data_IF_060433715719
#
_entry.id   IF_060433715719
#
_cell.length_a   1.000
_cell.length_b   1.000
_cell.length_c   1.000
_cell.angle_alpha   90.00
_cell.angle_beta   90.00
_cell.angle_gamma   90.00
#
_symmetry.space_group_name_H-M   'P 1'
#
loop_
_entity.id
_entity.type
_entity.pdbx_description
1 polymer ?
#
# COMPACT_ATOMS: atom_id res chain seq x y z
N UNK A 1 12.73 -11.70 -6.32
CA UNK A 1 11.50 -11.11 -6.32
C UNK A 1 11.34 -9.91 -7.94
N UNK A 2 9.95 -10.08 -8.17
CA UNK A 2 9.80 -10.16 -9.80
C UNK A 2 8.22 -9.18 -9.53
N UNK A 3 8.19 -7.54 -9.51
CA UNK A 3 7.24 -6.95 -9.43
C UNK A 3 6.72 -7.34 -10.05
N UNK A 4 5.76 -7.74 -10.68
CA UNK A 4 4.26 -7.35 -12.04
C UNK A 4 3.49 -6.90 -12.09
N UNK A 5 2.97 -6.55 -12.94
CA UNK A 5 1.94 -5.49 -13.16
C UNK A 5 0.79 -6.20 -12.72
N UNK A 6 0.37 -7.26 -12.56
CA UNK A 6 -0.45 -7.82 -12.03
C UNK A 6 -0.65 -7.69 -10.46
N UNK A 7 0.74 -7.42 -9.55
CA UNK A 7 0.90 -7.42 -8.11
C UNK A 7 0.43 -6.01 -8.10
N UNK A 8 0.87 -4.77 -9.06
CA UNK A 8 0.62 -3.68 -8.94
C UNK A 8 -1.22 -3.45 -8.96
N UNK A 9 -2.03 -3.96 -10.12
CA UNK A 9 -3.19 -4.16 -9.95
C UNK A 9 -4.02 -4.99 -8.84
N UNK A 10 -3.59 -6.04 -7.90
CA UNK A 10 -3.77 -5.97 -7.24
C UNK A 10 -3.89 -5.30 -5.51
N UNK A 11 -2.30 -4.57 -5.43
CA UNK A 11 -2.52 -3.89 -4.62
C UNK A 11 -3.77 -2.42 -4.94
N UNK A 12 -3.54 -2.11 -5.69
CA UNK A 12 -4.91 -0.91 -6.35
C UNK A 12 -6.02 -1.45 -5.61
N UNK A 13 -6.51 -2.63 -5.94
CA UNK A 13 -7.43 -3.14 -5.54
C UNK A 13 -7.49 -3.34 -4.21
N UNK A 14 -6.48 -3.53 -3.64
CA UNK A 14 -6.80 -3.66 -1.99
C UNK A 14 -6.60 -1.93 -1.54
N UNK A 15 -6.21 -0.75 -1.82
CA UNK A 15 -6.58 0.45 -1.22
C UNK A 15 -7.93 0.50 -1.03
N UNK A 16 -8.75 0.10 -1.68
CA UNK A 16 -10.43 0.43 -1.53
C UNK A 16 -10.62 0.04 -0.29
N UNK A 17 -9.77 -1.40 0.27
CA UNK A 17 -10.53 -2.41 1.09
C UNK A 17 -10.16 -1.67 2.85
N UNK A 18 -9.57 -0.77 2.42
CA UNK A 18 -9.74 0.65 3.74
C UNK A 18 -11.39 0.94 3.86
N UNK A 19 -12.09 1.45 3.04
CA UNK A 19 -13.17 1.72 3.22
C UNK A 19 -14.03 0.96 4.23
N UNK A 20 -14.65 1.35 4.89
CA UNK A 20 -15.29 0.71 5.95
C UNK A 20 -16.98 0.51 5.18
N UNK A 21 -17.17 1.02 4.37
CA UNK A 21 -18.35 1.14 3.31
C UNK A 21 -17.90 0.24 2.29
N UNK A 22 -16.94 -0.32 2.04
CA UNK A 22 -17.54 -1.31 1.22
C UNK A 22 -17.07 -2.78 1.03
N UNK A 23 -17.65 -3.76 0.83
CA UNK A 23 -18.42 -4.56 0.57
C UNK A 23 -16.92 -5.72 0.37
N UNK A 24 -15.92 -5.60 1.05
CA UNK A 24 -14.49 -5.95 1.06
C UNK A 24 -13.56 -5.53 1.90
N UNK A 25 -14.16 -4.38 2.68
CA UNK A 25 -13.33 -3.97 3.88
C UNK A 25 -12.91 -4.48 4.63
N UNK A 26 -11.32 -4.15 5.00
CA UNK A 26 -10.93 -5.11 6.16
C UNK A 26 -10.14 -4.83 6.89
N UNK A 27 -10.82 -4.81 8.23
CA UNK A 27 -10.35 -3.43 9.79
C UNK A 27 -8.76 -3.94 10.10
N UNK A 28 -8.10 -5.16 9.36
CA UNK A 28 -6.58 -5.12 10.16
C UNK A 28 -5.91 -4.99 8.94
N UNK A 29 -6.19 -4.26 7.31
CA UNK A 29 -5.64 -3.85 6.66
C UNK A 29 -5.34 -2.44 7.03
N UNK A 30 -4.28 -2.40 8.54
CA UNK A 30 -3.45 -1.19 8.90
C UNK A 30 -2.08 -0.75 9.30
N UNK A 31 -1.89 0.46 9.83
CA UNK A 31 0.25 0.68 9.06
C UNK A 31 0.50 -0.20 10.27
N UNK A 32 1.47 -0.46 9.51
CA UNK A 32 2.26 -1.83 10.20
C UNK A 32 1.85 -3.39 10.40
N UNK A 33 0.81 -3.71 9.72
CA UNK A 33 0.04 -4.92 9.64
C UNK A 33 1.32 -5.65 8.62
N UNK A 34 1.45 -6.63 8.51
CA UNK A 34 2.00 -7.63 7.48
C UNK A 34 0.72 -8.49 6.81
N UNK A 35 1.22 -8.49 5.09
CA UNK A 35 0.09 -9.14 4.38
C UNK A 35 0.83 -10.07 3.15
N UNK A 36 0.50 -11.13 2.94
CA UNK A 36 0.75 -11.75 1.68
C UNK A 36 -0.18 -11.60 0.32
N UNK A 37 -0.05 -10.72 -0.76
CA UNK A 37 -0.47 -10.58 -1.96
C UNK A 37 0.36 -10.97 -3.02
N UNK A 38 -0.55 -11.80 -4.00
CA UNK A 38 0.19 -12.26 -4.88
C UNK A 38 1.59 -13.63 -4.79
N UNK A 39 1.58 -13.90 -3.06
CA UNK A 39 3.18 -14.11 -3.07
C UNK A 39 4.23 -13.59 -2.79
N UNK A 40 3.35 -12.39 -2.17
CA UNK A 40 4.41 -11.41 -2.07
C UNK A 40 4.54 -11.08 -0.25
N UNK A 41 5.01 -11.26 0.24
CA UNK A 41 4.71 -10.57 1.83
C UNK A 41 4.84 -9.11 1.60
N UNK A 42 4.31 -7.99 2.62
CA UNK A 42 4.26 -6.92 2.36
C UNK A 42 4.39 -5.85 3.57
N UNK A 43 4.95 -4.97 4.05
CA UNK A 43 4.20 -4.17 5.07
C UNK A 43 3.38 -2.94 4.80
N UNK A 44 2.32 -2.53 5.65
CA UNK A 44 1.93 -1.28 5.32
C UNK A 44 2.68 -0.20 5.91
N UNK A 45 2.86 0.49 5.25
CA UNK A 45 3.82 1.89 5.56
C UNK A 45 2.76 2.54 6.47
N UNK A 46 2.11 3.01 5.22
CA UNK A 46 1.48 4.53 5.35
C UNK A 46 0.11 4.33 5.02
N UNK A 47 -1.31 4.61 5.41
CA UNK A 47 -2.28 4.72 5.19
C UNK A 47 -2.76 6.36 4.86
N UNK A 48 -3.21 7.07 3.70
CA UNK A 48 -3.64 8.38 3.63
C UNK A 48 -5.04 7.81 3.25
N UNK A 49 -6.54 8.44 4.14
CA UNK A 49 -7.68 8.54 3.74
C UNK A 49 -7.97 9.85 3.67
N UNK A 50 -9.03 10.66 2.16
CA UNK A 50 -9.20 12.30 2.31
C UNK A 50 -10.91 11.78 2.48
N UNK A 51 -11.35 12.44 2.96
CA UNK A 51 -12.91 12.84 3.13
C UNK A 51 -13.84 13.21 1.76
N UNK A 52 -12.62 13.31 0.99
CA UNK A 52 -13.16 13.58 -0.28
C UNK A 52 -13.23 12.52 -1.36
N UNK A 53 -13.35 11.30 -0.44
CA UNK A 53 -12.98 9.37 -1.02
C UNK A 53 -11.63 9.01 -1.92
N UNK A 54 -10.78 9.88 -1.82
CA UNK A 54 -9.58 9.88 -2.04
C UNK A 54 -8.54 8.56 -0.92
N UNK A 55 -8.62 7.83 -1.31
CA UNK A 55 -7.65 6.29 -0.32
C UNK A 55 -6.17 6.46 -0.99
N UNK A 56 -5.52 6.31 -0.43
CA UNK A 56 -3.94 6.21 -0.58
C UNK A 56 -2.97 5.18 -0.23
N UNK A 57 -2.47 3.67 0.30
CA UNK A 57 -1.61 3.16 0.40
C UNK A 57 -0.22 3.00 -0.01
N UNK A 58 0.90 3.17 1.40
CA UNK A 58 2.45 3.12 1.01
C UNK A 58 2.75 1.73 1.61
N UNK A 59 3.06 0.69 0.64
CA UNK A 59 3.19 -1.06 1.06
C UNK A 59 4.81 -0.73 0.68
N UNK A 60 5.70 -1.74 1.51
CA UNK A 60 6.91 -2.40 1.38
C UNK A 60 7.32 -3.56 1.22
N UNK A 61 7.69 -4.29 0.56
CA UNK A 61 8.29 -5.50 0.34
C UNK A 61 8.98 -6.33 1.62
N UNK A 62 8.46 -7.40 1.84
CA UNK A 62 9.24 -8.01 3.24
C UNK A 62 10.06 -9.34 1.94
N UNK A 63 11.40 -8.86 2.13
CA UNK A 63 12.31 -10.29 1.38
C UNK A 63 13.56 -10.60 2.76
N UNK A 64 13.17 -12.21 2.13
CA UNK A 64 14.16 -12.81 2.77
C UNK A 64 13.60 -11.99 4.90
N UNK A 65 12.85 -12.21 4.93
CA UNK A 65 12.31 -11.64 6.59
C UNK A 65 12.92 -10.09 6.90
N UNK A 66 13.27 -9.58 5.91
CA UNK A 66 13.65 -7.91 5.97
C UNK A 66 13.04 -6.93 5.13
N UNK A 67 12.55 -6.37 5.82
CA UNK A 67 11.49 -5.35 4.92
C UNK A 67 12.47 -4.57 3.77
N UNK A 68 12.23 -4.64 2.63
CA UNK A 68 12.95 -3.73 1.91
C UNK A 68 12.84 -2.43 1.55
N UNK A 69 13.35 -1.60 2.03
CA UNK A 69 13.01 -0.02 2.61
C UNK A 69 14.75 0.55 1.63
N UNK A 70 14.78 -0.78 1.09
CA UNK A 70 16.40 0.07 -0.03
C UNK A 70 16.21 1.05 -1.50
N UNK A 71 14.46 0.83 -1.45
CA UNK A 71 14.25 2.01 -2.88
C UNK A 71 13.78 3.22 -1.56
N UNK A 72 13.01 3.09 -0.68
CA UNK A 72 12.41 3.94 0.12
C UNK A 72 13.07 4.83 0.45
N UNK A 73 14.50 4.97 0.94
CA UNK A 73 15.55 5.99 1.60
C UNK A 73 15.66 6.72 0.86
N UNK A 74 15.80 6.20 -0.97
CA UNK A 74 16.28 7.48 -1.92
C UNK A 74 15.47 7.76 -2.88
N UNK A 75 13.89 7.77 -2.60
CA UNK A 75 13.41 8.30 -3.54
C UNK A 75 12.16 9.66 -2.37
N UNK A 76 12.86 10.85 -2.15
CA UNK A 76 12.03 12.05 -1.75
C UNK A 76 11.04 11.80 -2.42
N UNK A 77 9.78 11.28 -1.32
CA UNK A 77 8.09 11.75 -1.92
C UNK A 77 8.21 13.03 -2.33
N UNK A 78 8.06 13.05 -3.69
CA UNK A 78 7.47 14.83 -4.14
C UNK A 78 6.43 15.20 -3.47
N UNK A 79 7.19 16.68 -2.32
CA UNK A 79 5.91 17.19 -1.72
C UNK A 79 4.54 17.87 -2.47
N UNK A 80 5.06 17.56 -3.48
CA UNK A 80 3.46 17.97 -4.93
C UNK A 80 3.16 16.72 -5.12
N UNK A 81 2.93 16.04 -4.05
CA UNK A 81 1.92 14.83 -4.44
C UNK A 81 0.10 15.52 -4.00
N UNK A 82 0.04 16.79 -4.91
CA UNK A 82 -1.52 17.57 -4.93
C UNK A 82 -1.95 16.31 -5.74
N UNK A 83 -3.01 16.40 -5.21
CA UNK A 83 -4.46 15.76 -5.75
C UNK A 83 -4.88 17.52 -6.70
N UNK A 84 -4.75 16.73 -7.76
CA UNK A 84 -5.27 18.15 -9.00
C UNK A 84 -7.04 18.34 -8.78
N UNK A 85 -6.80 19.50 -8.15
CA UNK A 85 -8.40 19.68 -7.89
C UNK A 85 -9.02 19.91 -9.36
#
# INVERSE_FOLDING_TARGET
MTITEEFYRELSDKVYWLDPRHSKYEPDLKINSEWDFAGVEFKILKIKDSLDGMQAMAVAPIVHGKLDNKNFKNKKIPANFRVLK
#
